data_IF_305562049223
#
_entry.id   IF_305562049223
#
_cell.length_a   1.000
_cell.length_b   1.000
_cell.length_c   1.000
_cell.angle_alpha   90.00
_cell.angle_beta   90.00
_cell.angle_gamma   90.00
#
_symmetry.space_group_name_H-M   'P 1'
#
loop_
_entity.id
_entity.type
_entity.pdbx_description
1 polymer ?
#
# COMPACT_ATOMS: atom_id res chain seq x y z
N UNK A 1 -35.58 -13.20 -12.99
CA UNK A 1 -34.82 -12.64 -12.31
C UNK A 1 -35.41 -11.32 -11.64
N UNK A 2 -36.70 -11.68 -11.02
CA UNK A 2 -37.28 -10.85 -10.60
C UNK A 2 -37.30 -11.13 -8.97
N UNK A 3 -37.10 -10.20 -8.16
CA UNK A 3 -36.71 -9.63 -6.39
C UNK A 3 -36.01 -10.79 -6.31
N UNK A 4 -35.05 -10.40 -6.32
CA UNK A 4 -33.88 -11.32 -5.27
C UNK A 4 -33.21 -10.78 -4.04
N UNK A 5 -33.74 -9.29 -4.47
CA UNK A 5 -33.33 -8.34 -3.26
C UNK A 5 -34.41 -7.18 -2.93
N UNK A 6 -34.47 -7.22 -2.24
CA UNK A 6 -35.67 -6.28 -1.65
C UNK A 6 -35.14 -5.35 -0.07
N UNK A 7 -34.85 -4.35 -0.62
CA UNK A 7 -34.35 -3.56 0.23
C UNK A 7 -35.39 -3.76 1.50
N UNK A 8 -34.94 -4.08 2.82
CA UNK A 8 -36.07 -3.70 3.93
C UNK A 8 -36.72 -2.61 4.02
N UNK A 9 -35.72 -0.96 3.71
CA UNK A 9 -36.31 0.06 3.42
C UNK A 9 -35.80 0.95 1.98
N UNK A 10 -37.05 1.44 1.77
CA UNK A 10 -36.45 2.35 0.32
C UNK A 10 -35.92 3.48 0.51
N UNK A 11 -35.86 3.82 2.15
CA UNK A 11 -35.38 5.11 1.98
C UNK A 11 -34.70 5.49 3.78
N UNK A 12 -33.65 6.16 3.90
CA UNK A 12 -32.90 6.70 5.11
C UNK A 12 -34.37 7.28 6.24
N UNK A 13 -34.93 7.84 5.76
CA UNK A 13 -35.99 8.04 6.44
C UNK A 13 -36.70 7.01 7.31
N UNK A 14 -37.11 5.95 6.63
CA UNK A 14 -37.38 4.92 6.65
C UNK A 14 -36.88 3.58 8.21
N UNK A 15 -35.55 3.80 7.51
CA UNK A 15 -34.68 3.38 8.47
C UNK A 15 -34.60 4.14 9.47
N UNK A 16 -34.44 5.41 10.07
CA UNK A 16 -34.45 6.23 10.85
C UNK A 16 -35.95 6.51 11.45
N UNK A 17 -37.20 6.10 11.45
CA UNK A 17 -38.27 5.91 11.67
C UNK A 17 -38.38 4.53 12.21
N UNK A 18 -37.12 3.37 11.81
CA UNK A 18 -37.45 2.44 12.28
C UNK A 18 -36.60 2.29 13.97
N UNK A 19 -35.53 2.99 13.59
CA UNK A 19 -34.48 3.04 15.23
C UNK A 19 -34.83 3.75 16.22
N UNK A 20 -35.98 5.20 15.55
CA UNK A 20 -37.43 5.66 16.34
C UNK A 20 -38.22 5.15 17.32
N UNK A 21 -38.49 3.79 16.69
CA UNK A 21 -39.45 2.66 17.33
C UNK A 21 -38.65 1.64 18.17
N UNK A 22 -37.36 1.58 17.63
CA UNK A 22 -36.68 0.48 18.49
C UNK A 22 -35.78 0.67 19.29
N UNK A 23 -35.81 1.57 20.41
CA UNK A 23 -34.67 2.33 21.16
C UNK A 23 -33.38 1.35 21.52
N UNK A 24 -33.61 0.08 21.73
CA UNK A 24 -31.98 -0.41 21.77
C UNK A 24 -31.54 -0.63 20.37
N UNK A 25 -32.25 -1.22 19.07
CA UNK A 25 -31.36 -1.08 18.76
C UNK A 25 -30.85 0.42 17.91
N UNK A 26 -31.34 1.07 18.03
CA UNK A 26 -31.07 2.58 17.99
C UNK A 26 -29.63 3.08 18.72
N UNK A 27 -29.87 2.44 19.85
CA UNK A 27 -28.42 2.45 20.66
C UNK A 27 -27.67 1.80 20.03
N UNK A 28 -27.48 0.85 19.65
CA UNK A 28 -26.33 -0.39 19.56
C UNK A 28 -26.11 0.31 17.65
N UNK A 29 -26.84 0.92 17.18
CA UNK A 29 -26.41 1.88 16.16
C UNK A 29 -25.32 2.91 16.13
N UNK A 30 -25.95 3.57 17.60
CA UNK A 30 -24.85 4.54 17.69
C UNK A 30 -23.61 4.62 17.95
N UNK A 31 -23.99 3.27 18.91
CA UNK A 31 -22.56 2.86 19.42
C UNK A 31 -21.65 2.20 18.51
N UNK A 32 -22.07 1.97 16.76
CA UNK A 32 -21.10 1.52 15.83
C UNK A 32 -20.03 2.75 15.41
N UNK A 33 -20.87 3.75 16.08
CA UNK A 33 -19.56 5.07 15.43
C UNK A 33 -19.24 5.36 14.07
N UNK A 34 -18.64 6.24 13.66
CA UNK A 34 -18.61 6.78 12.11
C UNK A 34 -18.54 6.23 11.14
N UNK A 35 -17.48 5.35 11.35
CA UNK A 35 -16.77 3.68 10.72
C UNK A 35 -17.92 3.23 9.56
N UNK A 36 -18.52 2.66 11.07
CA UNK A 36 -19.87 1.49 10.33
C UNK A 36 -21.11 1.72 10.44
N UNK A 37 -21.30 2.91 10.86
CA UNK A 37 -22.89 3.53 11.29
C UNK A 37 -23.48 3.35 9.41
N UNK A 38 -22.54 4.20 8.57
CA UNK A 38 -23.10 4.18 7.09
C UNK A 38 -22.80 2.62 6.43
N UNK A 39 -22.07 1.92 6.75
CA UNK A 39 -22.21 0.68 5.97
C UNK A 39 -23.14 -0.40 6.57
N UNK A 40 -23.99 -0.39 7.82
CA UNK A 40 -24.91 -0.91 8.46
C UNK A 40 -26.03 0.15 7.93
N UNK A 41 -25.94 1.32 7.59
CA UNK A 41 -27.32 1.98 6.73
C UNK A 41 -27.37 1.98 4.96
N UNK A 42 -26.02 1.70 4.34
CA UNK A 42 -26.31 1.44 3.01
C UNK A 42 -26.42 -0.12 3.24
N UNK A 43 -26.32 -1.03 4.02
CA UNK A 43 -26.69 -2.42 3.81
C UNK A 43 -28.29 -2.61 4.51
N UNK A 44 -28.99 -1.61 4.97
CA UNK A 44 -30.55 -1.78 5.66
C UNK A 44 -31.18 -0.76 4.22
N UNK A 45 -30.59 -0.32 3.67
CA UNK A 45 -31.21 0.25 2.27
C UNK A 45 -30.72 -0.82 0.88
N UNK A 46 -30.37 -1.83 1.46
CA UNK A 46 -30.07 -3.07 -0.02
C UNK A 46 -29.11 -2.54 -0.95
N UNK A 47 -28.16 -1.38 -0.87
CA UNK A 47 -27.29 -0.91 -1.16
C UNK A 47 -25.71 -1.77 -1.32
N UNK A 48 -25.80 -2.16 -0.02
CA UNK A 48 -24.01 -2.87 -0.08
C UNK A 48 -24.53 -4.44 0.84
N UNK A 49 -23.70 -5.65 0.35
CA UNK A 49 -23.87 -7.24 1.04
C UNK A 49 -23.42 -6.74 2.09
N UNK A 50 -23.69 -8.12 3.05
CA UNK A 50 -23.16 -8.15 4.44
C UNK A 50 -21.26 -8.16 4.12
N UNK A 51 -20.36 -7.35 5.11
CA UNK A 51 -18.90 -7.32 5.30
C UNK A 51 -17.87 -8.83 5.30
N UNK A 52 -17.81 -9.83 4.05
CA UNK A 52 -17.55 -10.91 4.70
C UNK A 52 -16.16 -10.83 5.08
N UNK A 53 -15.77 -9.85 5.11
CA UNK A 53 -14.46 -9.68 5.42
C UNK A 53 -13.68 -9.88 6.94
N UNK A 54 -15.05 -9.45 7.62
CA UNK A 54 -15.15 -9.55 9.38
C UNK A 54 -15.67 -10.93 9.96
N UNK A 55 -14.52 -11.02 10.46
CA UNK A 55 -15.37 -12.50 11.49
C UNK A 55 -16.36 -12.85 11.88
N UNK A 56 -17.48 -11.74 12.90
CA UNK A 56 -18.84 -12.31 12.62
C UNK A 56 -19.73 -12.93 11.50
N UNK A 57 -19.44 -11.76 10.43
CA UNK A 57 -19.96 -12.36 8.86
C UNK A 57 -19.38 -13.24 8.66
N UNK A 58 -18.13 -14.06 8.16
CA UNK A 58 -17.69 -15.01 7.87
C UNK A 58 -17.78 -16.04 8.43
N UNK A 59 -18.29 -16.41 9.65
CA UNK A 59 -18.67 -17.49 10.74
C UNK A 59 -19.82 -17.44 10.37
N UNK A 60 -20.72 -16.81 10.18
CA UNK A 60 -21.96 -16.22 9.88
C UNK A 60 -22.49 -17.46 8.91
N UNK A 61 -21.89 -16.95 7.75
CA UNK A 61 -21.98 -17.49 5.84
C UNK A 61 -21.74 -18.76 5.91
N UNK A 62 -20.01 -19.04 6.55
CA UNK A 62 -19.75 -20.43 6.56
C UNK A 62 -19.47 -21.31 7.56
N UNK A 63 -20.46 -21.05 8.52
CA UNK A 63 -20.76 -21.71 10.05
C UNK A 63 -20.76 -22.81 9.86
N UNK A 64 -19.62 -23.61 10.32
CA UNK A 64 -19.89 -25.15 9.71
C UNK A 64 -20.46 -26.32 10.45
N UNK A 65 -22.04 -25.91 11.22
CA UNK A 65 -22.52 -27.14 12.04
C UNK A 65 -23.76 -26.29 10.67
N UNK A 66 -24.28 -25.70 9.64
CA UNK A 66 -24.87 -25.00 9.34
C UNK A 66 -24.95 -25.16 7.47
N UNK A 67 -22.99 -24.95 7.87
CA UNK A 67 -22.70 -24.96 6.05
C UNK A 67 -21.27 -24.95 5.81
N UNK A 68 -21.17 -26.50 6.40
CA UNK A 68 -19.77 -26.73 6.52
C UNK A 68 -19.15 -26.79 5.08
N UNK A 69 -20.02 -27.71 4.21
CA UNK A 69 -20.14 -28.11 2.95
C UNK A 69 -19.67 -26.41 2.15
N UNK A 70 -20.13 -25.39 2.19
CA UNK A 70 -19.24 -23.89 2.02
C UNK A 70 -17.80 -24.03 2.16
N UNK A 71 -17.50 -24.05 3.25
CA UNK A 71 -16.00 -24.09 3.78
C UNK A 71 -15.26 -25.09 3.98
N UNK A 72 -15.73 -26.52 3.21
CA UNK A 72 -15.05 -27.45 2.43
C UNK A 72 -14.60 -27.44 1.12
N UNK A 73 -15.71 -26.44 0.16
CA UNK A 73 -15.37 -26.15 -0.49
C UNK A 73 -14.79 -25.29 -1.08
N UNK A 74 -14.54 -24.57 -0.05
CA UNK A 74 -13.39 -23.11 0.00
C UNK A 74 -12.32 -23.70 0.25
N UNK A 75 -11.66 -24.48 1.09
CA UNK A 75 -10.79 -25.39 1.53
C UNK A 75 -10.13 -26.12 0.55
N UNK A 76 -11.15 -26.93 -0.37
CA UNK A 76 -10.76 -27.87 -0.87
C UNK A 76 -9.91 -27.15 -2.28
N UNK A 77 -10.77 -25.80 -2.83
CA UNK A 77 -10.11 -25.05 -3.90
C UNK A 77 -8.91 -24.52 -3.41
N UNK A 78 -8.43 -23.97 -2.47
CA UNK A 78 -7.66 -23.33 -2.06
C UNK A 78 -6.05 -24.31 -1.86
N UNK A 79 -6.92 -25.37 -1.18
CA UNK A 79 -5.56 -26.35 -1.09
C UNK A 79 -5.34 -27.85 -2.07
N UNK A 80 -5.80 -27.36 -3.24
CA UNK A 80 -5.86 -28.03 -4.54
C UNK A 80 -6.05 -29.45 -4.24
N UNK A 81 -7.00 -29.91 -3.54
CA UNK A 81 -7.51 -31.52 -3.08
C UNK A 81 -8.73 -31.40 -2.48
N UNK A 82 -9.19 -32.43 -3.04
CA UNK A 82 -10.53 -32.43 -2.06
C UNK A 82 -10.49 -33.03 -0.45
N UNK A 83 -11.24 -31.86 0.29
CA UNK A 83 -11.01 -32.29 1.79
C UNK A 83 -12.61 -32.10 2.21
N UNK A 84 -12.75 -33.19 3.56
CA UNK A 84 -14.26 -32.99 4.72
C UNK A 84 -13.78 -32.29 5.52
N UNK A 85 -14.74 -31.31 6.75
CA UNK A 85 -14.26 -31.21 7.73
C UNK A 85 -14.84 -32.56 8.71
N UNK A 86 -13.97 -32.59 9.47
CA UNK A 86 -14.37 -33.94 10.19
C UNK A 86 -14.85 -33.23 11.92
N UNK A 87 -13.96 -32.14 12.11
CA UNK A 87 -14.70 -31.29 13.20
C UNK A 87 -14.11 -29.62 13.56
N UNK A 88 -14.76 -28.91 14.13
CA UNK A 88 -14.29 -27.83 14.14
C UNK A 88 -13.53 -27.82 15.99
N UNK A 89 -12.43 -26.95 16.08
CA UNK A 89 -11.95 -27.36 17.29
C UNK A 89 -12.05 -26.14 17.69
N UNK A 90 -12.88 -25.96 19.42
CA UNK A 90 -12.89 -24.99 20.08
C UNK A 90 -11.42 -23.89 20.23
N UNK A 91 -11.63 -22.92 19.94
CA UNK A 91 -10.42 -21.84 20.65
C UNK A 91 -10.19 -21.26 21.89
N UNK A 92 -10.11 -22.43 22.43
CA UNK A 92 -10.10 -22.52 23.78
C UNK A 92 -8.61 -21.43 24.65
N UNK A 93 -9.04 -21.23 24.97
CA UNK A 93 -8.14 -19.64 25.91
C UNK A 93 -6.58 -20.08 26.13
N UNK A 94 -5.79 -18.87 26.09
CA UNK A 94 -4.18 -18.76 26.98
C UNK A 94 -3.35 -18.99 26.08
N UNK A 95 -2.04 -18.30 25.12
CA UNK A 95 -1.11 -18.73 25.32
C UNK A 95 -0.62 -18.34 27.24
N UNK A 96 0.61 -19.29 26.82
CA UNK A 96 1.31 -19.14 28.57
C UNK A 96 1.73 -17.68 28.89
N UNK A 97 0.99 -17.21 29.71
CA UNK A 97 1.26 -15.66 30.20
C UNK A 97 -0.01 -14.50 30.04
N UNK A 98 -0.81 -15.60 30.36
CA UNK A 98 -2.61 -15.05 30.44
C UNK A 98 -2.84 -13.94 29.49
N UNK A 99 -2.29 -13.13 28.47
CA UNK A 99 -2.06 -12.19 27.54
C UNK A 99 -2.79 -13.14 26.20
N UNK A 100 -4.00 -13.06 25.92
CA UNK A 100 -4.48 -14.06 24.30
C UNK A 100 -4.26 -12.93 23.13
N UNK A 101 -2.99 -13.30 22.40
CA UNK A 101 -2.01 -12.47 21.62
C UNK A 101 -3.06 -12.98 20.24
N UNK A 102 -4.20 -14.16 20.40
CA UNK A 102 -4.70 -14.79 19.40
C UNK A 102 -5.91 -14.47 19.20
N UNK A 103 -6.70 -13.87 18.61
CA UNK A 103 -7.68 -13.23 17.96
C UNK A 103 -7.99 -14.00 16.35
N UNK A 104 -8.66 -15.22 17.19
CA UNK A 104 -9.73 -15.70 15.78
C UNK A 104 -8.64 -16.76 14.87
N UNK A 105 -9.70 -17.52 15.00
CA UNK A 105 -9.66 -18.47 13.16
C UNK A 105 -10.29 -19.43 13.66
N UNK A 106 -11.33 -19.83 12.36
CA UNK A 106 -12.42 -21.32 12.37
C UNK A 106 -10.84 -22.43 11.99
N UNK A 107 -10.60 -22.90 13.16
CA UNK A 107 -9.90 -24.42 12.89
C UNK A 107 -10.39 -25.42 13.38
N UNK A 108 -9.95 -26.01 12.02
CA UNK A 108 -10.80 -27.39 11.44
C UNK A 108 -9.79 -28.54 11.60
N UNK A 109 -10.41 -30.09 11.79
CA UNK A 109 -9.84 -30.94 11.39
C UNK A 109 -10.07 -31.57 9.85
N UNK A 110 -9.43 -31.50 8.80
CA UNK A 110 -9.85 -32.67 7.87
C UNK A 110 -9.62 -33.97 7.63
N UNK A 111 -10.12 -34.34 6.60
CA UNK A 111 -11.05 -35.87 6.72
C UNK A 111 -9.06 -37.00 6.65
N UNK A 112 -8.45 -36.50 6.43
CA UNK A 112 -6.79 -37.25 6.23
C UNK A 112 -6.19 -36.76 8.17
N UNK A 113 -6.70 -36.22 9.21
CA UNK A 113 -6.33 -36.01 10.00
C UNK A 113 -5.50 -34.55 10.34
N UNK A 114 -5.50 -34.03 8.89
CA UNK A 114 -4.59 -32.42 9.25
C UNK A 114 -5.50 -31.23 9.80
N UNK A 115 -4.65 -30.52 10.01
CA UNK A 115 -5.43 -28.76 10.95
C UNK A 115 -5.19 -27.87 9.54
N UNK A 116 -6.19 -27.38 9.70
CA UNK A 116 -6.55 -26.02 8.58
C UNK A 116 -7.16 -24.75 9.71
N UNK A 117 -6.39 -23.55 9.64
CA UNK A 117 -6.37 -22.58 10.65
C UNK A 117 -6.66 -21.37 9.23
N UNK A 118 -8.02 -20.53 9.10
CA UNK A 118 -8.57 -19.68 8.32
C UNK A 118 -8.84 -18.88 8.69
N UNK A 119 -8.02 -17.43 8.14
CA UNK A 119 -7.62 -16.56 8.63
C UNK A 119 -8.58 -15.47 7.60
N UNK A 120 -9.33 -13.96 7.59
CA UNK A 120 -9.56 -13.43 7.05
C UNK A 120 -9.20 -11.52 8.31
N UNK A 121 -7.79 -11.38 7.30
CA UNK A 121 -7.57 -9.72 8.09
C UNK A 121 -8.26 -8.74 7.08
N UNK A 122 -8.54 -8.00 7.34
CA UNK A 122 -9.08 -6.78 6.64
C UNK A 122 -7.79 -5.91 6.47
N UNK A 123 -6.84 -5.50 7.27
CA UNK A 123 -5.26 -4.65 6.93
C UNK A 123 -4.78 -5.81 7.61
N UNK A 124 -2.82 -6.04 6.96
CA UNK A 124 -1.54 -7.08 7.76
C UNK A 124 -1.28 -6.15 8.56
N UNK A 125 -1.56 -5.58 10.04
CA UNK A 125 -1.26 -5.14 11.40
C UNK A 125 -0.56 -5.84 12.15
N UNK A 126 0.07 -5.25 12.62
CA UNK A 126 0.86 -5.91 13.96
C UNK A 126 1.40 -7.23 13.47
N UNK A 127 2.88 -6.89 12.90
CA UNK A 127 3.92 -8.28 12.68
C UNK A 127 3.14 -9.21 11.39
N UNK A 128 2.23 -9.11 10.95
CA UNK A 128 1.30 -10.41 10.54
C UNK A 128 2.49 -11.29 9.64
N UNK A 129 3.14 -11.39 9.47
CA UNK A 129 4.40 -12.69 8.92
C UNK A 129 5.11 -13.44 10.21
N UNK A 130 5.27 -12.38 11.83
CA UNK A 130 5.32 -13.08 12.73
C UNK A 130 3.76 -13.82 12.96
N UNK A 131 2.75 -13.27 13.31
CA UNK A 131 1.74 -14.34 13.47
C UNK A 131 1.45 -15.05 13.30
N UNK A 132 1.47 -14.95 11.89
CA UNK A 132 1.37 -16.44 11.08
C UNK A 132 2.06 -17.12 11.13
N UNK A 133 3.60 -16.99 11.52
CA UNK A 133 4.20 -18.24 12.44
C UNK A 133 4.32 -18.49 13.92
N UNK A 134 3.01 -18.11 14.39
CA UNK A 134 3.08 -18.52 15.92
C UNK A 134 1.52 -19.16 15.50
N UNK A 135 0.53 -18.90 14.73
CA UNK A 135 -0.29 -19.27 14.72
C UNK A 135 -0.41 -21.16 13.97
N UNK A 136 1.12 -20.89 12.98
CA UNK A 136 1.27 -22.14 12.61
C UNK A 136 2.04 -22.89 13.87
N UNK A 137 2.99 -22.64 14.70
CA UNK A 137 3.31 -23.36 15.80
C UNK A 137 2.30 -23.66 15.80
N UNK A 138 1.47 -22.99 16.92
CA UNK A 138 0.39 -23.33 17.75
C UNK A 138 -0.15 -24.62 17.54
N UNK A 139 -0.89 -24.49 16.37
CA UNK A 139 -1.42 -25.67 15.18
C UNK A 139 -0.43 -26.60 15.61
N UNK A 140 0.52 -26.49 14.91
CA UNK A 140 1.66 -28.28 15.23
C UNK A 140 1.60 -28.74 16.61
N UNK A 141 1.67 -27.77 17.89
CA UNK A 141 2.18 -28.14 19.19
C UNK A 141 0.76 -28.53 19.60
N UNK A 142 -0.84 -27.95 19.09
CA UNK A 142 -2.09 -28.82 19.99
C UNK A 142 -1.94 -30.14 18.92
N UNK A 143 -1.46 -30.45 17.57
CA UNK A 143 -1.58 -31.67 17.04
C UNK A 143 -0.80 -32.78 17.52
N UNK A 144 1.01 -31.91 17.95
CA UNK A 144 1.67 -32.94 18.48
C UNK A 144 1.34 -33.66 20.16
N UNK A 145 0.93 -32.04 20.99
CA UNK A 145 0.26 -32.81 22.03
C UNK A 145 -1.05 -33.70 22.20
N UNK A 146 -2.12 -33.69 21.49
CA UNK A 146 -3.11 -34.90 20.75
C UNK A 146 -2.30 -36.45 20.70
N UNK A 147 -1.22 -35.86 19.68
CA UNK A 147 -1.42 -37.60 19.44
C UNK A 147 -0.07 -37.91 20.01
N UNK A 148 0.39 -36.98 21.02
CA UNK A 148 1.60 -37.81 22.00
C UNK A 148 0.83 -38.23 22.96
N UNK A 149 -0.24 -37.46 23.82
CA UNK A 149 -1.14 -38.13 24.44
C UNK A 149 -2.13 -39.35 24.22
N UNK A 150 -2.53 -39.37 22.82
CA UNK A 150 -3.37 -40.71 22.48
C UNK A 150 -2.14 -41.75 22.33
N UNK A 151 -1.22 -41.83 21.63
CA UNK A 151 -0.08 -43.02 21.35
C UNK A 151 0.68 -42.95 22.57
N UNK A 152 0.91 -42.31 23.72
CA UNK A 152 2.11 -42.09 24.47
C UNK A 152 3.41 -42.92 24.04
N UNK A 153 3.98 -44.33 24.53
CA UNK A 153 5.34 -44.84 24.26
C UNK A 153 5.03 -45.22 22.49
N UNK A 154 4.24 -45.37 22.11
CA UNK A 154 4.19 -45.46 20.38
C UNK A 154 4.22 -44.72 19.36
N UNK A 155 4.71 -43.21 20.21
CA UNK A 155 4.39 -41.74 19.83
C UNK A 155 5.62 -41.98 18.67
N UNK A 156 5.49 -41.81 17.17
CA UNK A 156 6.49 -41.67 16.45
C UNK A 156 6.29 -39.64 15.78
N UNK A 157 7.24 -38.70 15.29
CA UNK A 157 6.94 -37.57 14.90
C UNK A 157 6.52 -38.02 13.01
N UNK A 158 6.06 -39.32 12.98
CA UNK A 158 5.56 -39.56 11.97
C UNK A 158 3.86 -39.83 12.04
N UNK A 159 3.57 -39.74 12.87
CA UNK A 159 2.51 -39.76 13.66
C UNK A 159 1.72 -38.42 13.18
N UNK A 160 2.29 -37.31 12.99
CA UNK A 160 1.61 -35.72 12.83
C UNK A 160 1.28 -35.41 11.71
N UNK A 161 0.01 -34.90 11.54
CA UNK A 161 -0.66 -34.70 10.06
C UNK A 161 -0.43 -33.25 10.29
N UNK A 162 -0.27 -32.62 8.52
CA UNK A 162 -0.20 -31.47 8.53
C UNK A 162 -0.54 -30.33 9.17
N UNK A 163 -0.32 -29.33 9.19
CA UNK A 163 -0.87 -28.33 9.74
C UNK A 163 -1.02 -27.06 8.62
N UNK A 164 -1.87 -26.33 7.93
CA UNK A 164 -2.10 -25.45 6.94
C UNK A 164 -2.41 -23.56 8.00
N UNK A 165 -1.91 -22.88 7.49
CA UNK A 165 -2.00 -21.71 7.97
C UNK A 165 -2.73 -20.68 6.81
N UNK A 166 -3.73 -20.67 6.44
CA UNK A 166 -4.68 -19.67 5.45
C UNK A 166 -4.71 -18.15 5.73
N UNK A 167 -4.47 -17.74 5.16
CA UNK A 167 -5.03 -15.74 5.59
C UNK A 167 -5.27 -14.95 4.17
N UNK A 168 -6.74 -14.61 4.04
CA UNK A 168 -7.16 -13.96 3.56
C UNK A 168 -7.07 -12.59 3.78
N UNK A 169 -6.25 -11.88 3.20
CA UNK A 169 -6.37 -9.89 3.29
C UNK A 169 -7.41 -9.29 2.17
N UNK A 170 -8.18 -8.55 2.78
CA UNK A 170 -8.78 -7.67 2.38
C UNK A 170 -8.51 -6.41 1.48
N UNK A 171 -7.07 -5.79 2.10
CA UNK A 171 -5.93 -5.03 2.06
C UNK A 171 -5.08 -5.64 2.59
N UNK A 172 -3.87 -6.27 1.14
CA UNK A 172 -2.58 -6.14 1.24
C UNK A 172 -1.71 -5.73 1.53
N UNK A 173 -0.58 -5.67 1.58
CA UNK A 173 1.19 -5.21 2.17
C UNK A 173 1.49 -4.98 0.33
N UNK A 174 1.80 -3.77 0.41
CA UNK A 174 2.74 -2.76 -0.82
C UNK A 174 3.59 -4.54 -1.35
N UNK A 175 4.05 -5.45 -1.06
CA UNK A 175 4.88 -6.77 -0.92
C UNK A 175 4.16 -7.71 -2.14
N UNK A 176 2.61 -7.56 -1.94
CA UNK A 176 1.95 -8.63 -2.68
C UNK A 176 1.75 -7.68 -4.31
N UNK A 177 1.72 -6.36 -4.37
CA UNK A 177 2.08 -5.65 -5.73
C UNK A 177 2.81 -5.71 -6.31
N UNK A 178 3.59 -6.06 -6.37
CA UNK A 178 4.94 -6.35 -6.93
C UNK A 178 4.92 -6.55 -8.03
N UNK A 179 5.42 -5.99 -9.13
CA UNK A 179 4.86 -6.08 -10.52
C UNK A 179 5.64 -7.70 -11.22
N UNK A 180 6.48 -7.95 -10.36
CA UNK A 180 7.30 -8.77 -10.53
C UNK A 180 6.43 -10.35 -10.15
N UNK A 181 5.18 -10.21 -9.65
CA UNK A 181 4.52 -11.31 -8.98
C UNK A 181 3.63 -11.79 -9.60
N UNK A 182 3.18 -10.60 -10.65
CA UNK A 182 2.41 -10.57 -12.09
C UNK A 182 1.05 -10.89 -11.88
N UNK A 183 0.23 -10.07 -10.97
CA UNK A 183 -0.92 -10.38 -10.43
C UNK A 183 -1.05 -10.97 -9.28
N UNK A 184 -0.67 -12.35 -9.18
CA UNK A 184 -0.79 -13.15 -8.65
C UNK A 184 -1.18 -13.15 -6.94
N UNK A 185 -2.64 -13.38 -6.93
CA UNK A 185 -3.30 -13.25 -5.56
C UNK A 185 -3.06 -14.36 -4.62
N UNK A 186 -2.08 -15.32 -4.74
CA UNK A 186 -2.48 -16.72 -3.85
C UNK A 186 -0.96 -16.90 -3.79
N UNK A 187 -0.83 -17.29 -3.18
CA UNK A 187 0.84 -17.53 -2.15
C UNK A 187 0.90 -18.59 -1.58
N UNK A 188 1.51 -19.83 -2.16
CA UNK A 188 2.11 -20.60 -1.65
C UNK A 188 3.30 -21.02 -0.82
N UNK A 189 3.34 -21.15 0.16
CA UNK A 189 4.13 -20.87 1.27
C UNK A 189 4.72 -22.32 1.05
N UNK A 190 5.92 -22.55 1.13
CA UNK A 190 6.73 -24.15 1.80
C UNK A 190 7.92 -23.89 1.52
N UNK A 191 8.97 -24.88 2.68
CA UNK A 191 10.12 -24.20 2.86
C UNK A 191 10.68 -24.88 1.49
N UNK A 192 11.77 -24.07 1.21
CA UNK A 192 13.03 -24.34 0.50
C UNK A 192 14.07 -23.89 0.97
N UNK A 193 15.04 -24.90 0.98
CA UNK A 193 16.57 -24.54 1.66
C UNK A 193 17.47 -23.52 0.71
N UNK A 194 18.12 -22.53 0.99
CA UNK A 194 19.39 -21.44 0.33
C UNK A 194 19.54 -22.77 -0.98
N UNK A 195 19.77 -24.02 -1.26
CA UNK A 195 20.63 -24.94 -1.61
C UNK A 195 19.45 -25.41 -2.82
N UNK A 196 18.76 -25.22 -2.64
CA UNK A 196 17.25 -25.81 -3.21
C UNK A 196 16.88 -26.94 -3.09
N UNK A 197 17.08 -27.35 -1.82
CA UNK A 197 16.52 -28.36 -0.82
C UNK A 197 15.60 -28.23 -0.68
N UNK A 198 14.17 -29.23 -0.75
CA UNK A 198 12.91 -28.79 -0.43
C UNK A 198 12.29 -30.33 0.36
N UNK A 199 12.01 -29.80 1.46
CA UNK A 199 11.63 -30.64 2.69
C UNK A 199 10.36 -30.67 2.68
N UNK A 200 9.91 -31.70 2.85
CA UNK A 200 8.51 -32.11 3.42
C UNK A 200 7.85 -31.72 4.78
N UNK A 201 7.81 -30.05 5.04
CA UNK A 201 7.43 -29.72 6.40
C UNK A 201 6.34 -29.93 6.73
N UNK A 202 5.67 -30.05 7.82
CA UNK A 202 4.07 -30.16 8.69
C UNK A 202 3.59 -28.51 8.02
N UNK A 203 4.10 -27.57 8.47
CA UNK A 203 3.40 -26.09 8.32
C UNK A 203 3.88 -26.14 6.92
N UNK A 204 2.49 -25.70 6.61
CA UNK A 204 2.18 -24.88 5.04
C UNK A 204 1.08 -23.72 4.94
N UNK A 205 1.75 -22.91 4.51
CA UNK A 205 0.91 -21.86 4.29
C UNK A 205 0.35 -21.32 3.00
N UNK A 206 -1.01 -20.40 3.18
CA UNK A 206 -1.41 -20.40 2.11
C UNK A 206 -1.91 -18.51 2.35
N UNK A 207 -1.40 -17.38 1.33
CA UNK A 207 -1.75 -16.10 1.69
C UNK A 207 -2.65 -15.89 0.24
N UNK A 208 -3.94 -14.86 0.62
CA UNK A 208 -4.72 -14.76 -0.34
C UNK A 208 -4.85 -13.05 -0.68
N UNK A 209 -4.36 -12.69 -1.53
CA UNK A 209 -4.71 -10.73 -1.63
C UNK A 209 -5.64 -10.50 -2.25
N UNK A 210 -6.74 -9.94 -1.88
CA UNK A 210 -8.27 -9.75 -1.88
C UNK A 210 -8.25 -8.47 -3.32
N UNK A 211 -7.69 -7.58 -2.56
CA UNK A 211 -7.18 -6.60 -3.27
C UNK A 211 -7.05 -6.82 -4.66
N UNK A 212 -5.38 -7.64 -4.89
CA UNK A 212 -5.53 -7.42 -6.17
C UNK A 212 -5.98 -8.76 -7.10
N UNK A 213 -6.94 -9.80 -6.01
CA UNK A 213 -8.04 -10.37 -6.91
C UNK A 213 -8.90 -9.61 -7.79
N UNK A 214 -9.00 -8.57 -7.05
CA UNK A 214 -10.18 -7.27 -7.73
C UNK A 214 -9.69 -6.33 -8.77
N UNK A 215 -8.49 -6.38 -9.02
CA UNK A 215 -7.65 -5.57 -9.57
C UNK A 215 -8.19 -5.94 -11.30
N UNK A 216 -8.76 -5.02 -12.36
CA UNK A 216 -9.14 -5.58 -13.58
C UNK A 216 -7.93 -5.46 -14.58
N UNK A 217 -6.86 -5.30 -13.90
CA UNK A 217 -5.48 -5.43 -15.07
C UNK A 217 -5.40 -6.70 -15.24
N UNK A 218 -5.66 -8.08 -14.40
CA UNK A 218 -5.17 -9.18 -14.86
C UNK A 218 -6.64 -9.94 -14.82
N UNK A 219 -6.46 -10.99 -15.63
CA UNK A 219 -7.27 -11.73 -16.28
C UNK A 219 -7.78 -13.00 -15.63
N UNK A 220 -8.78 -13.48 -15.27
CA UNK A 220 -8.93 -15.16 -14.38
C UNK A 220 -9.49 -15.75 -14.81
N UNK A 221 -8.91 -16.67 -14.53
CA UNK A 221 -9.90 -18.42 -15.04
C UNK A 221 -11.11 -18.23 -14.36
N UNK A 222 -12.23 -19.26 -14.81
CA UNK A 222 -13.48 -19.18 -14.35
C UNK A 222 -13.54 -20.10 -13.65
N UNK A 223 -12.82 -20.33 -12.39
CA UNK A 223 -13.17 -21.76 -11.52
C UNK A 223 -13.50 -21.59 -10.22
N UNK A 224 -13.99 -22.75 -9.36
CA UNK A 224 -14.68 -22.82 -7.69
C UNK A 224 -13.88 -21.46 -7.16
N UNK A 225 -12.71 -21.79 -6.88
CA UNK A 225 -11.88 -20.63 -5.72
C UNK A 225 -12.34 -19.22 -6.20
N UNK A 226 -12.31 -18.84 -7.56
CA UNK A 226 -12.60 -17.26 -8.03
C UNK A 226 -13.53 -17.34 -7.72
N UNK A 227 -14.69 -17.89 -7.82
CA UNK A 227 -15.67 -17.84 -7.54
C UNK A 227 -16.18 -17.73 -5.83
N UNK A 228 -15.39 -18.45 -4.88
CA UNK A 228 -15.61 -17.98 -3.68
C UNK A 228 -14.78 -16.41 -3.26
N UNK A 229 -13.45 -16.15 -3.53
CA UNK A 229 -12.75 -14.91 -4.19
C UNK A 229 -13.84 -13.82 -4.61
N UNK A 230 -14.37 -14.05 -5.36
CA UNK A 230 -15.46 -13.27 -5.99
C UNK A 230 -16.85 -12.69 -4.42
N UNK A 231 -17.17 -13.99 -3.92
CA UNK A 231 -18.19 -13.60 -2.80
C UNK A 231 -17.56 -13.03 -1.87
N UNK A 232 -16.50 -12.94 -1.41
CA UNK A 232 -16.01 -12.42 -0.24
C UNK A 232 -15.32 -10.93 -0.21
N UNK A 233 -14.71 -11.05 -1.83
CA UNK A 233 -14.87 -9.02 -2.39
C UNK A 233 -15.86 -8.34 -3.27
N UNK A 234 -17.49 -8.89 -2.92
CA UNK A 234 -18.39 -8.43 -3.51
C UNK A 234 -19.40 -7.56 -2.50
N UNK A 235 -19.10 -6.39 -2.23
CA UNK A 235 -19.53 -5.36 -1.56
C UNK A 235 -20.61 -4.87 -1.70
N UNK A 236 -20.97 -4.54 -3.07
CA UNK A 236 -21.73 -3.91 -3.48
C UNK A 236 -22.63 -4.49 -4.53
N UNK A 237 -24.56 -4.14 -3.77
CA UNK A 237 -25.32 -5.00 -4.73
C UNK A 237 -25.47 -5.10 -6.21
N UNK A 238 -24.55 -3.94 -6.38
CA UNK A 238 -24.99 -3.64 -8.39
C UNK A 238 -23.80 -4.61 -9.25
N UNK A 239 -22.91 -5.28 -8.23
CA UNK A 239 -21.97 -5.77 -8.88
C UNK A 239 -22.78 -7.27 -8.79
N UNK A 240 -23.56 -7.83 -7.93
CA UNK A 240 -23.71 -9.44 -7.58
C UNK A 240 -24.45 -9.61 -9.46
N UNK A 241 -25.07 -9.56 -9.73
CA UNK A 241 -25.63 -10.09 -10.81
C UNK A 241 -25.05 -10.60 -11.95
N UNK A 242 -23.95 -9.94 -12.04
CA UNK A 242 -22.28 -10.25 -12.68
C UNK A 242 -21.98 -11.52 -12.00
N UNK A 243 -21.58 -11.56 -10.43
CA UNK A 243 -20.61 -12.31 -9.88
C UNK A 243 -22.05 -13.71 -9.83
N UNK A 244 -22.87 -13.14 -10.53
CA UNK A 244 -24.03 -14.53 -10.33
C UNK A 244 -23.84 -14.90 -11.76
N UNK A 245 -23.81 -14.60 -12.48
CA UNK A 245 -23.88 -15.33 -13.98
C UNK A 245 -22.76 -15.67 -14.17
N UNK A 246 -21.68 -15.03 -13.47
CA UNK A 246 -20.16 -15.94 -13.92
C UNK A 246 -20.07 -17.22 -13.19
N UNK A 247 -20.38 -17.06 -11.98
CA UNK A 247 -20.57 -18.07 -10.69
C UNK A 247 -22.14 -18.72 -10.23
N UNK A 248 -22.97 -19.32 -10.90
CA UNK A 248 -24.79 -19.40 -10.70
C UNK A 248 -24.82 -20.13 -9.20
N UNK A 249 -24.09 -20.89 -8.76
CA UNK A 249 -24.33 -21.72 -7.44
C UNK A 249 -24.12 -20.36 -6.32
N UNK A 250 -23.11 -19.10 -6.68
CA UNK A 250 -23.45 -18.31 -5.64
C UNK A 250 -25.04 -17.24 -5.11
N UNK A 251 -26.12 -18.00 -6.14
CA UNK A 251 -27.45 -17.34 -6.47
C UNK A 251 -27.70 -17.62 -4.54
N UNK A 252 -27.54 -18.78 -4.06
CA UNK A 252 -28.21 -19.40 -3.09
C UNK A 252 -27.64 -18.39 -1.68
N UNK A 253 -26.33 -18.27 -1.92
CA UNK A 253 -25.51 -17.63 -0.57
C UNK A 253 -25.90 -16.13 -0.43
N UNK A 254 -25.86 -15.53 -1.87
CA UNK A 254 -26.01 -14.47 -1.78
C UNK A 254 -27.95 -14.18 -1.53
N UNK A 255 -29.02 -15.04 -1.82
CA UNK A 255 -29.90 -14.44 -1.42
C UNK A 255 -30.16 -15.03 0.42
N UNK A 256 -29.30 -16.29 0.45
CA UNK A 256 -29.36 -16.10 2.46
C UNK A 256 -29.10 -14.73 3.09
N UNK A 257 -27.99 -14.32 2.59
CA UNK A 257 -27.09 -13.06 3.10
C UNK A 257 -28.47 -11.74 3.04
N UNK A 258 -29.11 -11.72 1.70
CA UNK A 258 -29.78 -10.47 1.51
C UNK A 258 -30.91 -11.04 2.41
N UNK A 259 -31.56 -12.13 2.96
CA UNK A 259 -32.85 -11.94 4.17
C UNK A 259 -32.04 -12.24 5.67
N UNK A 260 -30.71 -11.75 5.97
CA UNK A 260 -30.66 -11.22 6.96
C UNK A 260 -31.06 -9.57 7.05
N UNK A 261 -31.40 -9.04 6.01
CA UNK A 261 -31.67 -7.87 6.01
C UNK A 261 -33.16 -7.77 6.73
N UNK A 262 -34.10 -8.73 7.07
CA UNK A 262 -35.43 -8.80 7.64
C UNK A 262 -35.12 -9.08 9.16
N UNK A 263 -33.61 -8.91 9.56
CA UNK A 263 -33.57 -9.10 10.29
C UNK A 263 -32.28 -8.65 11.39
N UNK A 264 -32.81 -6.51 10.81
CA UNK A 264 -31.48 -6.22 11.39
C UNK A 264 -30.90 -5.58 12.69
N UNK A 265 -31.75 -6.34 13.92
CA UNK A 265 -31.39 -6.43 15.02
C UNK A 265 -29.92 -7.46 15.18
N UNK A 266 -30.21 -8.56 14.42
CA UNK A 266 -28.87 -9.28 14.49
C UNK A 266 -27.93 -8.86 14.04
N UNK A 267 -28.37 -8.16 12.58
CA UNK A 267 -27.26 -7.58 11.49
C UNK A 267 -26.24 -6.77 13.00
N UNK A 268 -27.09 -5.97 13.63
CA UNK A 268 -26.34 -4.44 14.67
C UNK A 268 -25.38 -5.64 15.47
N UNK A 269 -25.79 -6.97 15.67
CA UNK A 269 -25.31 -7.19 16.59
C UNK A 269 -23.84 -8.01 16.44
N UNK A 270 -24.11 -8.28 14.89
CA UNK A 270 -22.68 -8.55 14.45
C UNK A 270 -21.86 -7.44 14.06
N UNK A 271 -22.68 -6.42 13.57
CA UNK A 271 -21.24 -5.34 13.55
C UNK A 271 -21.17 -4.70 14.87
N UNK A 272 -21.83 -5.15 15.97
CA UNK A 272 -21.30 -4.54 17.29
C UNK A 272 -19.68 -5.37 17.70
N UNK A 273 -20.40 -6.91 17.12
CA UNK A 273 -19.59 -7.42 17.54
C UNK A 273 -17.99 -7.30 16.77
N UNK A 274 -18.22 -7.42 15.59
CA UNK A 274 -17.17 -6.69 14.43
C UNK A 274 -16.04 -5.35 15.09
N UNK A 275 -17.01 -4.34 15.24
CA UNK A 275 -16.40 -3.48 16.07
C UNK A 275 -15.32 -3.44 17.25
N UNK A 276 -16.17 -4.77 17.67
CA UNK A 276 -14.90 -5.10 19.22
C UNK A 276 -13.90 -5.75 19.27
N UNK A 277 -13.83 -6.73 18.47
CA UNK A 277 -13.35 -7.46 17.59
C UNK A 277 -12.03 -6.49 17.02
N UNK A 278 -12.40 -5.66 16.14
CA UNK A 278 -11.63 -4.59 15.79
C UNK A 278 -10.95 -3.76 16.95
N UNK A 279 -11.65 -3.28 17.70
CA UNK A 279 -11.22 -2.26 19.03
C UNK A 279 -10.43 -3.43 19.79
N UNK A 280 -10.21 -4.70 19.52
CA UNK A 280 -9.26 -5.23 20.70
C UNK A 280 -8.03 -5.58 19.77
N UNK A 281 -7.94 -5.95 18.48
CA UNK A 281 -6.94 -6.16 17.34
C UNK A 281 -6.42 -4.98 16.95
N UNK A 282 -6.80 -3.31 17.24
CA UNK A 282 -6.73 -2.24 16.44
C UNK A 282 -6.15 -1.52 17.48
N UNK A 283 -6.18 -1.18 18.90
CA UNK A 283 -6.26 -0.26 19.67
C UNK A 283 -4.40 -0.30 20.46
N UNK A 284 -3.77 -1.48 20.33
CA UNK A 284 -2.35 -1.33 21.08
C UNK A 284 -1.33 -1.84 20.03
N UNK A 285 -1.85 -2.65 18.75
CA UNK A 285 -0.38 -2.33 17.76
C UNK A 285 -0.57 -1.29 16.21
N UNK A 286 -1.61 -1.08 16.27
CA UNK A 286 -1.53 -0.66 14.78
C UNK A 286 -1.77 0.91 15.02
N UNK A 287 -2.13 1.19 16.33
CA UNK A 287 -2.06 2.85 16.59
C UNK A 287 -0.24 3.03 16.52
N UNK A 288 0.47 1.86 17.24
CA UNK A 288 2.13 2.39 17.21
C UNK A 288 2.96 2.45 15.58
N UNK A 289 1.98 1.11 15.22
CA UNK A 289 2.35 1.29 13.82
C UNK A 289 2.43 2.12 13.00
N UNK A 290 1.32 2.44 12.98
CA UNK A 290 0.87 4.09 12.26
C UNK A 290 1.20 4.90 13.13
N UNK A 291 1.72 5.66 14.26
CA UNK A 291 2.65 6.45 14.48
C UNK A 291 4.36 6.37 14.31
N UNK A 292 4.72 5.07 14.27
CA UNK A 292 5.71 4.82 13.73
C UNK A 292 6.01 5.41 12.48
N UNK A 293 5.41 4.75 11.43
CA UNK A 293 5.15 5.25 9.54
C UNK A 293 5.29 6.94 9.83
N UNK A 294 4.15 7.19 10.35
CA UNK A 294 4.02 8.59 10.59
C UNK A 294 5.24 9.18 10.73
N UNK A 295 6.17 8.67 11.91
CA UNK A 295 7.25 9.42 12.32
C UNK A 295 7.97 9.44 11.39
N UNK A 296 8.61 8.15 10.65
CA UNK A 296 9.53 7.75 9.51
C UNK A 296 9.29 8.79 8.42
N UNK A 297 7.62 9.09 7.74
CA UNK A 297 7.11 9.91 6.73
C UNK A 297 7.31 11.14 7.37
N UNK A 298 8.01 11.80 8.43
CA UNK A 298 7.89 12.97 9.24
C UNK A 298 9.19 13.59 9.43
N UNK A 299 10.07 12.14 9.62
CA UNK A 299 11.78 12.40 9.52
C UNK A 299 12.64 12.32 8.14
N UNK A 300 11.49 11.88 7.05
CA UNK A 300 12.16 11.58 5.42
C UNK A 300 11.56 13.06 4.95
N UNK A 301 10.08 13.94 5.62
CA UNK A 301 10.01 14.99 5.38
C UNK A 301 11.22 15.78 5.67
N UNK A 302 11.65 15.83 6.90
CA UNK A 302 12.93 16.94 7.66
C UNK A 302 13.52 16.30 6.90
N UNK A 303 14.09 15.59 6.49
CA UNK A 303 15.40 15.52 5.53
C UNK A 303 15.47 16.06 3.99
N UNK A 304 14.17 15.67 3.67
CA UNK A 304 13.90 16.86 2.34
C UNK A 304 14.05 18.14 2.30
N UNK A 305 13.50 18.66 3.58
CA UNK A 305 13.74 20.13 3.70
C UNK A 305 14.70 20.71 4.19
N UNK A 306 15.46 19.65 4.48
CA UNK A 306 17.26 20.17 5.10
C UNK A 306 17.94 20.25 3.66
N UNK A 307 17.55 19.07 2.90
CA UNK A 307 18.88 18.83 1.36
C UNK A 307 17.76 20.28 0.64
N UNK A 308 16.44 20.60 0.74
CA UNK A 308 16.31 21.87 0.04
C UNK A 308 16.79 22.94 0.30
N UNK A 309 16.54 23.44 1.59
CA UNK A 309 17.49 24.52 2.43
C UNK A 309 18.96 24.45 2.05
N UNK A 310 19.63 23.41 1.92
CA UNK A 310 20.99 23.20 1.83
C UNK A 310 21.20 23.66 0.56
N UNK A 311 20.52 23.54 -0.91
CA UNK A 311 20.56 23.80 -2.26
C UNK A 311 19.82 25.16 -2.01
N UNK A 312 19.18 25.47 -1.12
CA UNK A 312 18.88 27.73 -1.62
C UNK A 312 20.44 27.97 -0.98
N UNK A 313 20.66 27.77 0.01
CA UNK A 313 21.65 28.18 0.22
C UNK A 313 23.25 28.19 -1.04
N UNK A 314 23.02 26.86 -1.55
CA UNK A 314 24.25 27.13 -2.67
C UNK A 314 23.45 27.75 -3.88
N UNK A 315 22.32 28.06 -3.84
CA UNK A 315 21.87 28.84 -5.55
C UNK A 315 21.69 30.51 -4.81
N UNK A 316 22.03 30.67 -3.42
CA UNK A 316 21.98 32.22 -3.12
C UNK A 316 23.62 32.66 -2.73
N UNK A 317 24.43 31.67 -2.56
CA UNK A 317 25.63 31.48 -2.51
C UNK A 317 26.37 32.16 -3.81
N UNK A 318 26.16 31.24 -4.89
CA UNK A 318 26.31 31.42 -6.81
C UNK A 318 25.53 32.44 -7.11
N UNK A 319 24.62 32.95 -6.42
CA UNK A 319 23.77 34.35 -6.91
C UNK A 319 24.52 35.34 -6.68
N UNK A 320 25.25 35.69 -5.45
CA UNK A 320 25.84 36.30 -4.69
C UNK A 320 27.38 36.38 -5.82
N UNK A 321 27.92 35.12 -5.90
CA UNK A 321 29.14 35.07 -6.80
C UNK A 321 29.04 35.52 -8.22
N UNK A 322 28.03 35.75 -8.90
CA UNK A 322 27.63 35.86 -10.09
C UNK A 322 27.31 37.50 -10.43
N UNK A 323 26.84 37.96 -9.02
CA UNK A 323 26.94 39.38 -8.80
C UNK A 323 27.64 40.08 -8.91
N UNK A 324 28.69 39.17 -8.08
CA UNK A 324 30.57 40.40 -7.50
C UNK A 324 30.95 39.94 -9.28
N UNK A 325 31.22 39.04 -10.07
CA UNK A 325 31.39 38.58 -11.34
C UNK A 325 31.37 39.80 -12.47
N UNK A 326 29.58 40.22 -12.31
CA UNK A 326 29.14 41.09 -13.16
C UNK A 326 29.43 42.57 -12.99
N UNK A 327 29.75 42.50 -11.63
CA UNK A 327 30.31 44.23 -11.17
C UNK A 327 31.28 44.17 -11.63
N UNK A 328 32.80 43.53 -11.25
CA UNK A 328 33.92 43.50 -11.92
C UNK A 328 34.02 43.30 -13.45
N UNK A 329 33.28 42.92 -14.31
CA UNK A 329 33.00 42.64 -15.53
C UNK A 329 32.56 44.45 -16.00
N UNK A 330 31.60 45.10 -15.29
CA UNK A 330 31.58 46.23 -15.79
C UNK A 330 32.57 47.12 -15.54
N UNK A 331 33.23 47.25 -14.41
CA UNK A 331 34.21 47.99 -14.10
C UNK A 331 35.82 47.47 -15.38
N UNK A 332 35.72 46.51 -15.06
CA UNK A 332 36.84 46.64 -16.47
C UNK A 332 36.39 47.00 -17.55
N UNK A 333 34.77 47.00 -18.38
CA UNK A 333 34.01 47.67 -19.66
C UNK A 333 34.75 49.02 -19.27
N UNK A 334 34.62 50.03 -17.97
CA UNK A 334 34.60 51.36 -17.81
C UNK A 334 36.52 51.87 -18.30
N UNK A 335 36.68 50.58 -17.69
CA UNK A 335 38.41 51.30 -17.37
C UNK A 335 38.87 50.83 -19.02
N UNK A 336 38.71 49.90 -20.00
CA UNK A 336 38.61 49.65 -21.29
C UNK A 336 38.70 50.82 -21.86
N UNK A 337 37.00 51.11 -21.72
CA UNK A 337 36.68 52.76 -22.15
C UNK A 337 37.47 53.89 -22.85
N UNK A 338 37.97 54.13 -21.13
CA UNK A 338 39.03 55.36 -20.47
C UNK A 338 40.21 54.90 -21.38
N UNK A 339 40.81 53.52 -21.43
CA UNK A 339 42.26 53.61 -22.20
C UNK A 339 41.97 53.74 -23.64
N UNK A 340 40.48 53.26 -23.79
CA UNK A 340 40.16 53.92 -25.49
C UNK A 340 40.71 54.82 -25.76
N UNK A 341 39.55 56.14 -25.05
CA UNK A 341 39.71 57.50 -25.53
C UNK A 341 40.78 58.04 -24.79
N UNK A 342 42.19 57.81 -23.95
CA UNK A 342 43.41 57.82 -24.06
C UNK A 342 43.88 57.76 -24.96
N UNK A 343 43.88 56.38 -25.60
CA UNK A 343 44.34 56.10 -26.74
C UNK A 343 44.12 57.28 -27.98
N UNK A 344 43.05 56.94 -28.22
CA UNK A 344 42.60 58.26 -29.65
C UNK A 344 42.88 59.64 -29.36
N UNK A 345 43.28 60.14 -27.53
CA UNK A 345 44.07 61.54 -27.87
C UNK A 345 45.49 61.48 -27.97
N UNK A 346 46.20 60.39 -27.99
CA UNK A 346 47.54 59.89 -27.84
C UNK A 346 47.77 59.85 -29.48
N UNK A 347 46.92 59.19 -30.39
CA UNK A 347 47.20 58.84 -31.91
C UNK A 347 46.92 60.62 -31.97
N UNK A 348 45.98 61.63 -31.52
CA UNK A 348 45.46 62.55 -32.48
C UNK A 348 47.06 63.65 -31.86
N UNK A 349 47.37 63.63 -30.88
CA UNK A 349 48.70 64.18 -30.57
C UNK A 349 50.16 63.03 -31.63
N UNK A 350 50.02 62.60 -31.92
CA UNK A 350 51.08 61.43 -32.97
C UNK A 350 50.87 62.22 -34.13
N UNK A 351 49.52 62.59 -34.93
CA UNK A 351 49.14 63.35 -35.95
C UNK A 351 49.32 64.35 -35.89
N UNK A 352 49.22 65.48 -34.77
CA UNK A 352 49.65 66.88 -34.82
C UNK A 352 51.51 66.60 -35.01
N UNK A 353 51.81 66.27 -34.30
CA UNK A 353 53.51 66.05 -33.96
C UNK A 353 53.96 65.64 -35.60
N UNK A 354 53.46 64.75 -36.29
CA UNK A 354 53.95 64.15 -37.68
C UNK A 354 53.79 65.41 -38.19
N UNK A 355 52.79 66.13 -38.29
CA UNK A 355 52.38 67.34 -39.26
C UNK A 355 53.70 68.62 -38.98
N UNK A 356 54.01 68.80 -37.38
CA UNK A 356 55.23 69.64 -37.08
C UNK A 356 56.31 69.28 -38.14
N UNK A 357 56.85 67.81 -37.93
CA UNK A 357 57.71 67.05 -38.47
C UNK A 357 57.75 67.58 -40.10
N UNK A 358 56.84 67.37 -40.84
CA UNK A 358 56.79 67.77 -42.07
C UNK A 358 57.06 69.01 -42.73
N UNK A 359 56.28 69.88 -41.95
CA UNK A 359 56.47 71.37 -41.43
C UNK A 359 58.11 71.65 -41.52
N UNK A 360 58.53 71.40 -40.40
CA UNK A 360 59.73 71.64 -40.55
C UNK A 360 61.00 70.63 -41.33
N UNK A 361 60.64 69.46 -41.94
CA UNK A 361 61.39 69.23 -42.99
C UNK A 361 61.00 69.85 -44.42
N UNK A 362 59.73 70.23 -44.95
CA UNK A 362 59.62 71.21 -45.55
C UNK A 362 61.06 72.44 -45.76
N UNK A 363 60.65 73.41 -44.25
CA UNK A 363 61.63 74.81 -44.40
C UNK A 363 63.22 73.78 -44.47
N UNK A 364 63.66 72.78 -43.76
CA UNK A 364 65.01 72.11 -44.21
C UNK A 364 65.32 72.25 -45.68
N UNK A 365 63.87 71.62 -46.10
CA UNK A 365 64.63 70.90 -47.61
C UNK A 365 64.56 72.50 -48.48
N UNK A 366 63.53 73.44 -48.31
CA UNK A 366 64.21 75.44 -48.71
C UNK A 366 64.96 75.88 -48.57
N UNK A 367 65.23 75.47 -47.10
CA UNK A 367 67.02 75.86 -46.97
C UNK A 367 68.30 75.21 -47.56
N UNK A 368 67.99 73.75 -48.04
CA UNK A 368 69.09 73.23 -48.33
C UNK A 368 69.36 74.08 -50.14
N UNK A 369 67.94 74.28 -50.45
CA UNK A 369 67.88 74.60 -51.72
C UNK A 369 68.85 75.96 -52.27
N UNK A 370 68.73 76.79 -51.15
CA UNK A 370 68.72 78.20 -50.88
C UNK A 370 70.34 78.13 -50.66
N UNK A 371 70.89 77.17 -49.73
CA UNK A 371 72.19 77.30 -49.47
C UNK A 371 72.86 76.68 -50.72
N UNK A 372 72.74 75.63 -51.65
CA UNK A 372 73.11 75.21 -52.23
C UNK A 372 73.17 76.06 -53.68
N UNK A 373 72.17 76.91 -53.93
CA UNK A 373 72.11 78.02 -54.78
C UNK A 373 73.32 79.10 -54.10
N UNK A 374 73.51 79.68 -53.30
CA UNK A 374 74.34 80.65 -52.44
C UNK A 374 76.10 79.50 -52.82
N UNK A 375 76.09 78.28 -52.58
CA UNK A 375 76.97 77.76 -52.99
C UNK A 375 77.71 77.86 -54.26
N UNK A 376 76.71 77.72 -55.14
CA UNK A 376 76.86 77.53 -56.44
C UNK A 376 77.14 79.49 -57.11
N UNK A 377 77.34 79.97 -56.17
CA UNK A 377 77.47 81.53 -56.02
C UNK A 377 79.22 82.11 -55.99
N UNK A 378 79.05 81.21 -55.20
CA UNK A 378 80.68 81.63 -54.42
C UNK A 378 81.55 80.99 -54.98
N UNK A 379 81.58 79.74 -55.91
CA UNK A 379 82.60 79.20 -56.67
C UNK A 379 83.65 78.13 -56.20
N UNK A 380 83.02 76.60 -56.38
CA UNK A 380 84.25 76.01 -56.33
C UNK A 380 83.37 75.55 -57.70
#
# INVERSE_FOLDING_TARGET
MEKLWHPLFTSEQEVTNYFAKNPHAKQAFEDLGPFWQPRMMQFMLGKKTLPLTYDPFFKKVFHADTNSDRLESLLSSILERHVTIENILPTEDVLFDGETLVIMDIVVRLDDGSLANVEIQKYPSGFPDGRMSCYSSDLLMREYNKIKAKKGKSFSYQDIHKVYTIVIYENSKAAYHDPDLNGQYIHHGAVTFDSGLKLNLLQEFHVIALDVFTEPAYTRDRNTLNGWLTLLSTEDISSVPQAIADYPWLTAIFKEMANYMIHPEEVLTMFSEALRIMDRNSTHLYIDELQKEKDQLRDEVRQLHAERDNLQCELTLHEAELLQYKTELTQHKSMIEQQESKIEQQESKIEQQELKLTQQQDIIDSLRVELDAIKAMIGK
#
